data_IF_627451086250
#
_entry.id   IF_627451086250
#
_cell.length_a   1.000
_cell.length_b   1.000
_cell.length_c   1.000
_cell.angle_alpha   90.00
_cell.angle_beta   90.00
_cell.angle_gamma   90.00
#
_symmetry.space_group_name_H-M   'P 1'
#
loop_
_entity.id
_entity.type
_entity.pdbx_description
1 polymer ?
#
# COMPACT_ATOMS: atom_id res chain seq x y z
N UNK A 1 16.64 -21.09 2.73
CA UNK A 1 16.14 -20.15 3.09
C UNK A 1 17.07 -18.72 2.53
N UNK A 2 17.96 -18.78 1.60
CA UNK A 2 18.47 -17.02 1.28
C UNK A 2 17.95 -17.26 0.23
N UNK A 3 17.19 -17.64 -1.15
CA UNK A 3 16.63 -17.86 -2.19
C UNK A 3 15.28 -16.79 -2.33
N UNK A 4 14.52 -16.77 -1.19
CA UNK A 4 13.50 -15.48 -1.16
C UNK A 4 13.89 -14.05 -1.02
N UNK A 5 14.72 -13.91 -0.94
CA UNK A 5 14.92 -12.51 -0.82
C UNK A 5 15.31 -11.88 -1.61
N UNK A 6 15.62 -12.64 -3.21
CA UNK A 6 15.59 -11.85 -4.60
C UNK A 6 14.39 -11.12 -5.41
N UNK A 7 13.10 -12.15 -5.01
CA UNK A 7 11.94 -12.29 -5.80
C UNK A 7 11.25 -11.59 -5.30
N UNK A 8 11.08 -11.08 -3.68
CA UNK A 8 9.83 -9.66 -3.04
C UNK A 8 10.42 -8.54 -3.37
N UNK A 9 11.68 -8.61 -3.66
CA UNK A 9 12.57 -6.90 -4.35
C UNK A 9 11.52 -6.89 -5.66
N UNK A 10 11.97 -7.61 -6.62
CA UNK A 10 11.47 -7.34 -8.30
C UNK A 10 10.17 -7.17 -8.07
N UNK A 11 9.41 -8.17 -7.69
CA UNK A 11 7.64 -7.54 -8.04
C UNK A 11 7.41 -5.97 -7.52
N UNK A 12 7.95 -5.32 -6.52
CA UNK A 12 7.70 -4.10 -5.87
C UNK A 12 8.42 -2.77 -7.23
N UNK A 13 9.08 -3.29 -7.52
CA UNK A 13 10.14 -2.40 -8.81
C UNK A 13 9.33 -1.84 -10.05
N UNK A 14 8.07 -2.89 -10.68
CA UNK A 14 7.78 -2.56 -11.20
C UNK A 14 6.11 -2.06 -11.36
N UNK A 15 5.96 -1.14 -9.94
CA UNK A 15 4.39 -0.12 -10.07
C UNK A 15 4.93 1.11 -10.27
N UNK A 16 6.16 1.41 -10.59
CA UNK A 16 6.87 3.02 -10.16
C UNK A 16 6.45 3.63 -12.00
N UNK A 17 5.55 3.16 -13.26
CA UNK A 17 5.57 4.09 -14.28
C UNK A 17 4.39 4.16 -14.69
N UNK A 18 3.74 4.68 -14.35
CA UNK A 18 3.03 5.85 -15.12
C UNK A 18 2.48 7.25 -14.34
N UNK A 19 2.96 8.22 -14.17
CA UNK A 19 2.36 9.40 -14.56
C UNK A 19 1.66 9.94 -15.49
N UNK A 20 1.00 9.93 -16.03
CA UNK A 20 0.07 10.69 -17.34
C UNK A 20 0.49 12.23 -17.29
N UNK A 21 0.91 12.77 -18.25
CA UNK A 21 1.19 14.52 -17.79
C UNK A 21 -0.22 15.20 -18.59
N UNK A 22 -0.70 15.93 -17.55
CA UNK A 22 -1.98 16.52 -17.71
C UNK A 22 -1.26 18.03 -18.79
N UNK A 23 -2.32 18.26 -19.67
CA UNK A 23 -1.86 18.71 -20.88
C UNK A 23 -2.92 20.33 -20.03
N UNK A 24 -2.32 21.24 -19.84
CA UNK A 24 -4.17 22.13 -19.19
C UNK A 24 -4.54 22.94 -21.03
N UNK A 25 -5.58 22.85 -21.11
CA UNK A 25 -6.58 23.74 -21.74
C UNK A 25 -7.64 24.15 -21.32
N UNK A 26 -7.97 26.10 -21.66
CA UNK A 26 -8.97 26.36 -20.87
C UNK A 26 -10.04 26.61 -21.68
N UNK A 27 -10.91 26.38 -21.26
CA UNK A 27 -12.25 26.59 -22.16
C UNK A 27 -13.27 26.53 -20.92
N UNK A 28 -13.77 27.24 -20.74
CA UNK A 28 -14.75 28.18 -19.96
C UNK A 28 -16.30 27.68 -20.69
N UNK A 29 -16.91 26.72 -19.50
CA UNK A 29 -18.33 25.80 -19.60
C UNK A 29 -18.89 25.85 -18.36
N UNK A 30 -20.13 26.16 -17.85
CA UNK A 30 -21.01 26.33 -17.29
C UNK A 30 -21.38 25.27 -16.07
N UNK A 31 -20.59 25.17 -14.52
CA UNK A 31 -20.73 24.29 -13.49
C UNK A 31 -22.16 23.50 -13.24
N UNK A 32 -21.99 22.15 -13.97
CA UNK A 32 -23.14 21.85 -13.30
C UNK A 32 -22.33 21.07 -12.26
N UNK A 33 -22.65 21.08 -11.16
CA UNK A 33 -21.33 20.41 -9.76
C UNK A 33 -21.77 18.83 -9.74
N UNK A 34 -21.81 18.22 -10.54
CA UNK A 34 -21.02 17.06 -10.28
C UNK A 34 -20.42 16.62 -9.11
N UNK A 35 -20.97 16.17 -8.24
CA UNK A 35 -20.26 15.86 -7.15
C UNK A 35 -19.25 14.90 -6.97
N UNK A 36 -18.28 14.35 -8.10
CA UNK A 36 -17.41 13.14 -8.08
C UNK A 36 -16.89 12.77 -6.93
N UNK A 37 -17.34 11.73 -6.45
CA UNK A 37 -17.22 11.31 -4.98
C UNK A 37 -16.33 10.74 -5.85
N UNK A 38 -15.03 10.97 -4.70
CA UNK A 38 -13.36 10.88 -4.58
C UNK A 38 -13.41 8.81 -4.10
N UNK A 39 -13.29 7.67 -4.48
CA UNK A 39 -13.65 6.39 -4.28
C UNK A 39 -12.06 5.74 -4.08
N UNK A 40 -12.10 5.61 -2.52
CA UNK A 40 -10.91 4.87 -1.81
C UNK A 40 -10.49 3.65 -1.80
N UNK A 41 -9.63 3.02 -1.87
CA UNK A 41 -9.46 1.48 -1.46
C UNK A 41 -9.86 1.27 -0.07
N UNK A 42 -10.65 -0.31 0.32
CA UNK A 42 -10.66 -0.44 1.44
C UNK A 42 -10.11 -1.43 1.53
N UNK A 43 -10.19 -1.38 3.16
CA UNK A 43 -9.45 -2.51 3.82
C UNK A 43 -10.26 -4.36 3.64
N UNK A 44 -9.48 -4.91 3.01
CA UNK A 44 -9.84 -6.85 3.06
C UNK A 44 -9.53 -7.50 3.61
N UNK A 45 -8.43 -6.92 4.51
CA UNK A 45 -7.94 -8.25 6.00
C UNK A 45 -8.76 -8.33 6.99
N UNK A 46 -9.33 -7.56 6.81
CA UNK A 46 -10.12 -7.34 8.49
C UNK A 46 -9.38 -6.65 9.34
N UNK A 47 -8.34 -6.22 9.27
CA UNK A 47 -7.63 -5.22 9.91
C UNK A 47 -8.55 -4.28 10.57
N UNK A 48 -8.20 -4.08 12.36
CA UNK A 48 -8.97 -3.57 12.84
C UNK A 48 -8.35 -2.04 13.37
N UNK A 49 -8.68 -0.49 12.86
CA UNK A 49 -7.81 0.28 13.25
C UNK A 49 -7.81 0.16 15.01
N UNK A 50 -6.60 0.42 15.39
CA UNK A 50 -6.20 0.61 17.08
C UNK A 50 -4.96 1.15 17.23
N UNK A 51 -4.74 2.13 18.30
CA UNK A 51 -3.57 2.65 19.04
C UNK A 51 -3.22 3.98 17.97
N UNK A 52 -1.75 4.52 17.98
CA UNK A 52 -1.20 5.63 17.38
C UNK A 52 0.24 5.37 17.61
N UNK A 53 1.00 5.28 16.26
CA UNK A 53 2.28 5.48 15.91
C UNK A 53 2.97 6.65 15.80
N UNK A 54 3.86 7.15 16.72
CA UNK A 54 4.30 8.14 17.03
C UNK A 54 5.69 8.47 15.77
N UNK A 55 5.71 9.83 15.17
CA UNK A 55 6.87 9.59 14.28
C UNK A 55 7.25 10.95 14.39
N UNK A 56 8.20 11.66 15.38
CA UNK A 56 8.92 12.69 15.68
C UNK A 56 8.00 13.65 16.29
N UNK A 57 7.41 14.70 15.61
CA UNK A 57 6.38 16.08 16.17
C UNK A 57 5.16 15.04 15.82
N UNK A 58 4.99 13.92 14.97
CA UNK A 58 3.30 13.47 14.27
C UNK A 58 3.10 12.42 14.51
N UNK A 59 2.13 12.10 14.40
CA UNK A 59 1.63 10.72 14.47
C UNK A 59 0.42 10.72 13.87
N UNK A 60 0.22 9.00 13.49
CA UNK A 60 -0.56 8.20 12.70
C UNK A 60 -1.65 7.21 13.07
N UNK A 61 -3.07 7.25 13.41
CA UNK A 61 -3.43 6.68 13.87
C UNK A 61 -4.85 6.33 12.97
N UNK A 62 -5.61 5.10 12.83
CA UNK A 62 -6.77 4.97 11.99
C UNK A 62 -6.59 3.95 10.32
N UNK A 63 -7.06 4.34 9.68
CA UNK A 63 -6.91 4.10 8.50
C UNK A 63 -6.75 4.63 7.55
N UNK A 64 -5.61 4.56 6.86
CA UNK A 64 -5.08 5.49 5.19
C UNK A 64 -5.38 4.35 3.82
N UNK A 65 -5.83 5.44 2.70
CA UNK A 65 -6.61 4.40 1.68
C UNK A 65 -6.05 5.92 0.63
N UNK A 66 -5.50 4.96 -0.56
CA UNK A 66 -5.13 5.84 -1.59
C UNK A 66 -6.55 6.16 -2.45
N UNK A 67 -6.98 6.70 -3.74
CA UNK A 67 -7.61 6.70 -4.04
C UNK A 67 -7.49 5.69 -5.07
N UNK A 68 -9.18 4.89 -5.68
CA UNK A 68 -8.49 3.79 -6.55
C UNK A 68 -8.45 4.08 -7.73
N UNK A 69 -7.31 3.55 -8.26
CA UNK A 69 -6.45 4.28 -9.99
C UNK A 69 -6.50 3.08 -10.70
N UNK A 70 -6.56 2.92 -12.16
CA UNK A 70 -6.56 2.15 -12.52
C UNK A 70 -5.03 0.87 -12.96
N UNK A 71 -5.54 0.14 -12.63
CA UNK A 71 -3.76 -1.39 -12.97
C UNK A 71 -4.19 -2.02 -14.10
N UNK A 72 -3.40 -1.37 -15.45
CA UNK A 72 -3.42 -2.24 -16.72
C UNK A 72 -2.30 -2.41 -17.17
N UNK A 73 -1.86 -2.97 -16.04
CA UNK A 73 -0.48 -3.65 -16.71
C UNK A 73 -0.22 -5.20 -16.69
N UNK A 74 -0.05 -5.76 -17.48
CA UNK A 74 0.53 -7.68 -17.72
C UNK A 74 1.12 -8.02 -16.45
N UNK A 75 1.24 -7.37 -15.42
CA UNK A 75 1.34 -7.85 -14.11
C UNK A 75 0.70 -7.84 -12.79
N UNK A 76 -0.69 -7.69 -13.52
CA UNK A 76 -1.71 -7.87 -12.75
C UNK A 76 -3.11 -9.18 -13.27
N UNK A 77 -3.45 -9.56 -12.46
CA UNK A 77 -4.37 -10.68 -12.86
C UNK A 77 -5.24 -10.43 -13.79
N UNK A 78 -5.43 -10.89 -14.61
CA UNK A 78 -6.53 -10.46 -15.92
C UNK A 78 -7.56 -9.98 -15.71
N UNK A 79 -8.32 -10.22 -15.18
CA UNK A 79 -9.85 -9.48 -14.51
C UNK A 79 -9.51 -8.53 -13.58
N UNK A 80 -8.50 -8.05 -13.59
CA UNK A 80 -8.14 -6.49 -12.80
C UNK A 80 -7.89 -5.49 -13.57
N UNK A 81 -8.65 -4.22 -13.11
CA UNK A 81 -8.80 -3.04 -13.91
C UNK A 81 -8.13 -1.85 -12.74
N UNK A 82 -8.61 -2.22 -11.77
CA UNK A 82 -8.08 -0.87 -11.34
C UNK A 82 -7.60 -1.77 -9.56
N UNK A 83 -6.61 -0.67 -8.95
CA UNK A 83 -6.01 -1.47 -7.75
C UNK A 83 -6.16 0.21 -6.87
N UNK A 84 -5.37 -0.14 -5.82
CA UNK A 84 -5.48 0.71 -4.51
C UNK A 84 -4.76 0.25 -3.18
N UNK A 85 -4.15 1.03 -2.13
CA UNK A 85 -3.26 1.17 -1.68
C UNK A 85 -4.12 1.16 -0.02
N UNK A 86 -3.86 0.49 0.98
CA UNK A 86 -4.29 0.92 2.29
C UNK A 86 -3.62 0.93 3.60
N UNK A 87 -3.24 1.56 4.41
CA UNK A 87 -2.50 1.56 5.52
C UNK A 87 -3.26 1.49 6.57
N UNK A 88 -3.34 0.20 7.48
CA UNK A 88 -3.96 0.48 8.95
C UNK A 88 -2.90 -0.01 10.39
N UNK A 89 -3.22 1.27 11.12
CA UNK A 89 -1.98 1.01 12.46
C UNK A 89 -2.90 0.36 13.11
N UNK A 90 -2.44 -0.54 13.86
CA UNK A 90 -2.97 -1.91 14.64
C UNK A 90 -2.35 -1.81 15.99
N UNK A 91 -1.54 -1.04 16.30
CA UNK A 91 -1.18 -0.48 17.62
C UNK A 91 -0.14 0.78 17.55
N UNK A 92 0.52 0.71 18.54
CA UNK A 92 1.37 1.76 19.09
C UNK A 92 2.37 1.69 18.27
N UNK A 93 3.16 0.50 17.82
CA UNK A 93 4.25 0.60 17.04
C UNK A 93 3.71 -0.39 15.65
N UNK A 94 2.72 -0.58 15.18
CA UNK A 94 2.13 -2.03 14.51
C UNK A 94 0.94 -1.00 13.33
N UNK A 95 1.59 -1.89 12.06
CA UNK A 95 0.48 -1.44 10.70
C UNK A 95 0.85 -1.92 10.15
N UNK A 96 -0.45 -2.59 9.56
CA UNK A 96 -0.96 -3.03 8.29
C UNK A 96 -0.61 -2.58 6.69
N UNK A 97 -0.04 -2.94 5.87
CA UNK A 97 0.07 -2.18 4.37
C UNK A 97 -0.70 -3.21 3.83
N UNK A 98 -1.59 -2.86 2.40
CA UNK A 98 -2.69 -3.84 1.62
C UNK A 98 -2.19 -3.22 0.37
N UNK A 99 -2.19 -4.11 -0.83
CA UNK A 99 -2.00 -3.74 -2.13
C UNK A 99 -3.33 -4.36 -2.08
N UNK A 100 -4.30 -3.43 -2.78
CA UNK A 100 -5.30 -4.42 -3.32
C UNK A 100 -5.81 -4.46 -4.79
N UNK A 101 -6.16 -5.28 -5.39
CA UNK A 101 -6.55 -5.28 -7.04
C UNK A 101 -8.08 -5.45 -7.25
N UNK A 102 -8.86 -4.53 -8.17
CA UNK A 102 -10.45 -4.63 -8.00
C UNK A 102 -10.18 -4.89 -9.67
N UNK A 103 -12.11 -5.35 -10.01
CA UNK A 103 -12.38 -5.81 -11.40
C UNK A 103 -12.75 -4.32 -11.97
N UNK A 104 -13.53 -3.29 -10.84
CA UNK A 104 -14.10 -2.37 -11.49
C UNK A 104 -13.71 -0.89 -10.37
N UNK A 105 -13.73 0.11 -11.24
CA UNK A 105 -13.25 1.77 -10.91
C UNK A 105 -13.88 1.99 -9.36
N UNK A 106 -14.65 1.23 -8.88
CA UNK A 106 -15.44 1.80 -7.47
C UNK A 106 -14.28 1.00 -6.49
N UNK A 107 -13.79 0.18 -6.04
CA UNK A 107 -12.42 -0.17 -5.95
C UNK A 107 -13.34 -1.11 -4.38
N UNK A 108 -14.30 -1.70 -4.84
CA UNK A 108 -15.17 -2.36 -3.69
C UNK A 108 -14.39 -3.69 -3.18
N UNK A 109 -14.87 -4.22 -1.92
CA UNK A 109 -14.27 -5.10 -1.85
C UNK A 109 -15.08 -6.88 -2.16
N UNK A 110 -15.98 -6.56 -2.32
CA UNK A 110 -17.19 -7.52 -2.81
C UNK A 110 -16.68 -7.76 -4.64
N UNK A 111 -15.98 -6.73 -4.89
CA UNK A 111 -15.20 -6.99 -6.09
C UNK A 111 -14.20 -8.12 -6.47
N UNK A 112 -13.63 -8.28 -7.35
CA UNK A 112 -12.49 -9.12 -7.51
C UNK A 112 -11.58 -8.55 -7.02
N UNK A 113 -10.55 -9.48 -5.83
CA UNK A 113 -9.66 -8.52 -5.49
C UNK A 113 -8.35 -9.97 -5.15
N UNK A 114 -7.35 -9.60 -5.26
CA UNK A 114 -5.98 -9.56 -4.90
C UNK A 114 -5.29 -9.13 -3.74
N UNK A 115 -5.35 -9.36 -2.55
CA UNK A 115 -4.71 -8.64 -1.56
C UNK A 115 -3.30 -9.20 -0.95
N UNK A 116 -2.21 -8.37 -0.85
CA UNK A 116 -1.36 -8.40 -0.59
C UNK A 116 -1.37 -7.57 0.89
N UNK A 117 -1.06 -8.57 2.30
CA UNK A 117 -1.17 -7.46 3.57
C UNK A 117 0.31 -8.35 4.45
N UNK A 118 0.61 -6.57 4.47
CA UNK A 118 2.12 -6.61 5.25
C UNK A 118 1.32 -6.49 6.68
N UNK A 119 1.82 -7.41 7.82
CA UNK A 119 1.62 -7.29 9.15
C UNK A 119 3.08 -7.31 9.09
N UNK A 120 3.27 -5.66 9.69
CA UNK A 120 4.93 -5.10 10.57
C UNK A 120 4.55 -4.47 11.86
N UNK A 121 5.56 -5.20 12.75
CA UNK A 121 5.84 -5.13 13.80
C UNK A 121 7.32 -4.59 14.43
N UNK A 122 6.83 -4.17 16.07
CA UNK A 122 7.97 -2.94 16.04
C UNK A 122 8.23 -1.84 15.19
N UNK A 123 7.58 -0.94 14.71
CA UNK A 123 8.03 -0.05 14.28
C UNK A 123 9.00 1.48 15.19
N UNK A 124 9.97 1.43 15.03
CA UNK A 124 10.72 2.37 15.49
C UNK A 124 11.31 3.87 14.77
N UNK A 125 10.65 4.68 15.70
CA UNK A 125 11.25 5.88 14.58
C UNK A 125 12.76 5.94 14.99
N UNK A 126 13.48 6.29 13.81
CA UNK A 126 14.75 6.67 13.63
C UNK A 126 15.27 8.24 13.38
N UNK A 127 14.03 9.26 13.56
CA UNK A 127 14.38 10.47 13.48
C UNK A 127 14.59 10.87 11.68
N UNK A 128 14.26 12.14 11.97
CA UNK A 128 14.30 12.80 10.15
C UNK A 128 15.17 12.37 9.59
N UNK A 129 15.16 12.88 7.84
CA UNK A 129 16.05 12.57 6.71
C UNK A 129 16.71 13.68 6.69
N UNK A 130 18.19 14.02 7.08
CA UNK A 130 18.77 14.99 6.71
C UNK A 130 18.97 16.01 5.75
N UNK A 131 17.84 15.35 4.21
CA UNK A 131 17.84 15.77 3.26
C UNK A 131 16.49 16.08 2.88
N UNK A 132 15.56 16.39 4.17
CA UNK A 132 14.27 16.64 3.25
C UNK A 132 13.68 18.09 4.61
N UNK A 133 13.13 19.19 4.25
CA UNK A 133 12.67 20.24 4.86
C UNK A 133 11.71 19.88 4.95
N UNK A 134 10.99 18.82 4.19
CA UNK A 134 9.27 18.30 4.42
C UNK A 134 8.86 17.02 5.24
N UNK A 135 9.83 16.94 6.69
CA UNK A 135 9.34 16.16 7.58
C UNK A 135 9.39 14.68 6.80
N UNK A 136 10.16 13.86 6.33
CA UNK A 136 10.20 12.75 6.23
C UNK A 136 10.73 11.72 7.43
N UNK A 137 10.30 10.99 8.40
CA UNK A 137 11.03 10.60 9.77
C UNK A 137 11.75 8.86 8.79
N UNK A 138 12.53 8.65 9.35
CA UNK A 138 13.30 7.44 9.00
C UNK A 138 12.58 6.29 9.85
N UNK A 139 11.95 5.16 9.42
CA UNK A 139 11.66 4.07 10.53
C UNK A 139 12.05 2.66 9.71
N UNK A 140 12.29 1.87 10.68
CA UNK A 140 12.85 0.27 11.14
C UNK A 140 11.73 -0.20 11.36
N UNK A 141 11.09 -1.51 10.79
CA UNK A 141 10.40 -2.46 11.72
C UNK A 141 10.98 -3.73 10.57
N UNK A 142 10.40 -4.97 11.70
CA UNK A 142 10.21 -6.24 11.22
C UNK A 142 8.77 -6.35 10.75
N UNK A 143 8.82 -6.94 9.36
CA UNK A 143 7.78 -7.88 8.60
C UNK A 143 7.45 -8.69 9.01
N UNK A 144 6.83 -9.45 9.96
CA UNK A 144 6.31 -10.31 10.53
C UNK A 144 5.77 -11.74 9.03
N UNK A 145 4.82 -11.01 8.86
CA UNK A 145 4.39 -12.35 7.79
C UNK A 145 3.76 -11.46 6.81
N UNK A 146 3.73 -12.10 5.54
CA UNK A 146 2.52 -11.73 4.31
C UNK A 146 1.29 -12.36 4.45
N UNK A 147 0.05 -12.18 3.93
CA UNK A 147 -0.92 -12.43 3.42
C UNK A 147 -1.24 -12.43 2.60
N UNK A 148 -1.73 -13.45 1.58
CA UNK A 148 -2.27 -13.45 0.21
C UNK A 148 -3.41 -13.97 0.46
N UNK A 149 -4.34 -13.41 -0.39
CA UNK A 149 -5.49 -13.97 -0.56
C UNK A 149 -6.11 -14.03 -2.34
N UNK A 150 -6.31 -15.01 -2.74
CA UNK A 150 -7.31 -14.37 -3.89
C UNK A 150 -8.31 -14.74 -3.99
N UNK A 151 -9.39 -14.25 -4.43
CA UNK A 151 -10.84 -13.90 -4.06
C UNK A 151 -11.68 -14.39 -5.46
N UNK A 152 -10.68 -14.81 -6.80
CA UNK A 152 -10.92 -15.48 -7.86
C UNK A 152 -10.04 -16.20 -8.80
N UNK A 153 -10.92 -16.85 -9.65
CA UNK A 153 -9.79 -17.92 -10.71
C UNK A 153 -8.37 -17.61 -10.84
N UNK A 154 -8.53 -15.88 -11.58
CA UNK A 154 -7.89 -15.69 -12.53
C UNK A 154 -6.74 -15.00 -11.41
N UNK A 155 -7.12 -14.57 -10.15
CA UNK A 155 -6.77 -13.95 -9.44
C UNK A 155 -5.54 -15.33 -8.56
N UNK A 156 -6.17 -16.74 -8.17
CA UNK A 156 -5.71 -17.80 -7.71
C UNK A 156 -4.63 -18.02 -8.84
N UNK A 157 -4.55 -18.04 -9.93
CA UNK A 157 -3.79 -18.28 -11.01
C UNK A 157 -2.44 -17.58 -11.88
N UNK A 158 -2.92 -16.70 -11.30
CA UNK A 158 -1.64 -15.20 -11.35
C UNK A 158 -0.36 -15.56 -9.91
N UNK A 159 -0.90 -15.18 -8.58
CA UNK A 159 -0.40 -15.80 -7.93
C UNK A 159 0.44 -17.32 -7.66
N UNK A 160 -0.30 -18.32 -8.59
CA UNK A 160 0.65 -19.69 -8.02
C UNK A 160 1.49 -19.58 -9.02
N UNK A 161 1.09 -18.55 -10.26
CA UNK A 161 2.70 -18.87 -11.08
C UNK A 161 3.60 -17.72 -10.74
N UNK A 162 3.67 -17.16 -10.25
CA UNK A 162 4.40 -16.11 -9.66
C UNK A 162 4.87 -16.72 -8.20
N UNK A 163 4.33 -17.61 -7.65
CA UNK A 163 5.10 -18.24 -6.52
C UNK A 163 5.10 -20.09 -7.33
N UNK A 164 5.25 -19.92 -8.13
CA UNK A 164 5.36 -21.44 -8.83
C UNK A 164 6.50 -22.29 -8.40
N UNK A 165 7.58 -21.79 -8.57
CA UNK A 165 9.23 -22.46 -8.03
C UNK A 165 9.15 -22.24 -6.36
N UNK A 166 8.48 -22.48 -5.60
CA UNK A 166 8.66 -22.26 -4.09
C UNK A 166 7.62 -23.25 -4.13
N UNK A 167 6.47 -23.90 -4.74
CA UNK A 167 5.35 -25.20 -4.34
C UNK A 167 4.44 -24.86 -3.46
N UNK A 168 4.26 -23.02 -3.65
CA UNK A 168 3.14 -22.49 -2.86
C UNK A 168 1.88 -22.79 -3.31
N UNK A 169 0.74 -23.60 -2.91
CA UNK A 169 0.13 -23.53 -3.42
C UNK A 169 -1.67 -22.61 -2.77
N UNK A 170 -1.80 -22.08 -3.77
CA UNK A 170 -3.14 -20.90 -3.31
C UNK A 170 -4.47 -21.95 -3.58
N UNK A 171 -5.50 -21.24 -2.89
CA UNK A 171 -6.68 -21.83 -3.07
C UNK A 171 -7.85 -19.69 -3.13
N UNK A 172 -8.57 -19.84 -4.02
CA UNK A 172 -9.97 -19.10 -3.76
C UNK A 172 -10.89 -18.91 -2.70
N UNK A 173 -10.65 -18.03 -2.06
CA UNK A 173 -11.14 -17.35 -0.91
C UNK A 173 -10.52 -17.78 0.65
N UNK A 174 -9.26 -18.52 0.60
CA UNK A 174 -8.34 -18.77 1.38
C UNK A 174 -7.32 -17.76 2.07
N UNK A 175 -7.09 -17.47 2.46
CA UNK A 175 -6.00 -16.68 3.02
C UNK A 175 -4.72 -17.78 3.72
N UNK A 176 -3.61 -17.09 2.36
CA UNK A 176 -1.89 -17.78 2.51
C UNK A 176 -1.68 -17.24 3.48
N UNK A 177 -1.14 -17.33 4.43
CA UNK A 177 -0.30 -16.79 5.43
C UNK A 177 1.46 -17.29 4.87
N UNK A 178 2.47 -16.64 4.76
CA UNK A 178 3.74 -16.71 4.62
C UNK A 178 4.65 -16.04 5.98
N UNK A 179 5.20 -16.53 6.83
CA UNK A 179 6.18 -16.16 8.05
C UNK A 179 7.47 -15.32 6.76
N UNK A 180 7.89 -14.35 7.36
CA UNK A 180 9.22 -13.25 6.40
C UNK A 180 9.99 -13.11 7.96
N UNK A 181 9.70 -12.18 8.75
CA UNK A 181 10.85 -12.03 9.89
C UNK A 181 11.66 -10.87 9.34
N UNK A 182 11.40 -10.29 8.56
CA UNK A 182 12.57 -9.42 7.76
C UNK A 182 12.51 -7.75 8.28
N UNK A 183 13.82 -7.67 8.50
CA UNK A 183 14.21 -6.41 9.10
C UNK A 183 13.80 -5.42 8.00
N UNK A 184 13.73 -4.26 7.76
CA UNK A 184 13.16 -3.44 6.91
C UNK A 184 13.78 -1.94 7.12
N UNK A 185 14.34 -1.06 6.28
CA UNK A 185 14.09 0.36 6.63
C UNK A 185 13.15 0.83 5.47
N UNK A 186 12.61 2.08 5.94
CA UNK A 186 11.71 3.02 5.58
C UNK A 186 11.31 4.38 5.35
N UNK A 187 11.01 5.24 4.69
CA UNK A 187 10.61 6.59 4.93
C UNK A 187 9.03 6.66 5.22
N UNK A 188 8.71 7.06 6.15
CA UNK A 188 7.35 7.88 6.36
C UNK A 188 7.26 9.01 6.15
N UNK A 189 6.17 9.58 5.47
CA UNK A 189 5.61 11.48 5.27
C UNK A 189 4.48 11.48 5.78
N UNK A 190 4.24 12.39 6.93
CA UNK A 190 3.38 13.06 7.39
C UNK A 190 3.23 14.06 6.51
N UNK A 191 2.01 14.50 6.07
CA UNK A 191 1.49 15.51 5.26
C UNK A 191 -0.19 16.25 6.20
N UNK A 192 0.07 17.34 6.89
CA UNK A 192 -0.47 17.81 7.68
C UNK A 192 -1.28 18.72 6.66
N UNK A 193 -2.74 18.54 6.16
CA UNK A 193 -4.03 19.49 6.11
C UNK A 193 -3.92 20.10 6.54
N UNK A 194 -4.34 20.58 7.55
CA UNK A 194 -4.65 21.38 8.23
C UNK A 194 -5.75 21.49 8.81
N UNK A 195 -6.44 19.91 8.25
CA UNK A 195 -7.53 19.49 9.87
C UNK A 195 -6.42 18.80 10.98
N UNK A 196 -7.46 18.74 11.80
CA UNK A 196 -7.44 18.00 13.09
C UNK A 196 -7.38 16.58 12.76
N UNK A 197 -7.44 16.21 12.13
CA UNK A 197 -6.30 14.46 11.87
C UNK A 197 -5.52 14.80 10.45
N UNK A 198 -4.66 13.36 10.88
CA UNK A 198 -3.64 13.47 10.24
C UNK A 198 -3.42 13.22 9.15
N UNK A 199 -3.86 14.42 8.24
CA UNK A 199 -4.23 14.49 6.64
C UNK A 199 -3.93 13.15 5.96
N UNK A 200 -2.96 13.29 5.67
CA UNK A 200 -2.28 12.19 5.02
C UNK A 200 -0.86 11.26 5.18
N UNK A 201 -0.57 10.30 4.58
CA UNK A 201 0.72 9.24 4.66
C UNK A 201 1.28 8.91 3.59
N UNK A 202 2.44 9.22 2.76
CA UNK A 202 3.35 8.73 1.95
C UNK A 202 4.17 7.46 2.63
N UNK A 203 4.54 6.67 1.91
CA UNK A 203 5.55 5.50 2.06
C UNK A 203 6.22 5.28 1.37
N UNK A 204 8.13 5.55 1.65
CA UNK A 204 9.01 5.06 0.66
C UNK A 204 9.06 3.64 0.46
N UNK A 205 9.66 3.11 -1.01
CA UNK A 205 9.84 2.15 -0.89
C UNK A 205 10.37 1.11 -0.07
N UNK A 206 10.15 -0.20 0.45
CA UNK A 206 10.58 -1.20 1.34
C UNK A 206 12.21 -1.79 1.01
N UNK A 207 12.75 -1.32 1.88
CA UNK A 207 14.06 -1.49 1.64
C UNK A 207 14.82 -2.60 2.73
N UNK A 208 15.83 -3.88 2.21
CA UNK A 208 15.85 -4.73 3.40
C UNK A 208 17.71 -4.37 3.83
N UNK A 209 17.98 -2.76 3.37
CA UNK A 209 19.81 -2.67 3.29
C UNK A 209 19.75 -1.51 3.29
N UNK A 210 19.33 -0.33 3.06
CA UNK A 210 19.47 0.83 3.52
C UNK A 210 18.42 2.08 3.46
N UNK A 211 17.77 3.02 3.62
CA UNK A 211 16.97 3.69 4.21
C UNK A 211 16.47 4.08 2.38
N UNK A 212 15.49 4.27 1.88
CA UNK A 212 15.05 4.84 0.47
C UNK A 212 15.57 6.09 0.86
N UNK A 213 15.46 7.00 -0.83
CA UNK A 213 15.98 8.18 -0.79
C UNK A 213 14.62 9.23 -0.81
N UNK A 214 13.63 8.64 -1.39
CA UNK A 214 12.60 9.01 -1.58
C UNK A 214 11.14 8.59 -0.74
N UNK A 215 9.89 9.48 -0.70
CA UNK A 215 8.76 8.84 -0.76
C UNK A 215 8.16 8.44 -2.01
N UNK A 216 7.20 7.44 -1.93
CA UNK A 216 6.42 7.46 -3.22
C UNK A 216 5.61 8.45 -3.06
N UNK A 217 4.96 8.50 -4.55
CA UNK A 217 3.80 9.55 -4.91
C UNK A 217 2.54 9.37 -4.48
N UNK A 218 2.53 8.06 -4.03
CA UNK A 218 0.95 7.79 -3.88
C UNK A 218 0.43 8.27 -2.55
N UNK A 219 -0.54 9.18 -2.38
CA UNK A 219 -1.21 9.69 -1.06
C UNK A 219 -1.78 8.94 -0.72
N UNK A 220 -1.57 8.49 0.63
CA UNK A 220 -2.80 7.69 1.52
C UNK A 220 -3.30 8.69 2.11
N UNK A 221 -4.72 8.89 2.13
CA UNK A 221 -5.87 10.03 3.13
C UNK A 221 -6.00 8.91 4.03
N UNK A 222 -6.63 9.83 5.27
CA UNK A 222 -7.39 9.32 6.29
C UNK A 222 -8.47 9.10 6.13
N UNK A 223 -9.10 7.61 6.34
CA UNK A 223 -10.56 7.45 6.17
C UNK A 223 -11.46 7.24 7.43
#
# INVERSE_FOLDING_TARGET
>A
MLKIFSFTLLIISFVLISCAKKSDNSSTSSSTTTSSSTTYATPTSGATASGTITLGNYSISGTYATECFSASDSTVPTDVTHMGFVAVVTSSDSYRREINYYKDSTCTAESLSLGWYYKMDNVTDQGPTASDSTANEKVTYTEVHQVFMATTDAADTFITGLWSAYSIDFEVGTAKVLDTGFFNYNLIKVQDDGSSDDGSVYFGEQSTSAYPSTVSSSKHVKQ
#
